data_IF_762796354538
#
_entry.id   IF_762796354538
#
_cell.length_a   1.000
_cell.length_b   1.000
_cell.length_c   1.000
_cell.angle_alpha   90.00
_cell.angle_beta   90.00
_cell.angle_gamma   90.00
#
_symmetry.space_group_name_H-M   'P 1'
#
loop_
_entity.id
_entity.type
_entity.pdbx_description
1 polymer ?
#
# COMPACT_ATOMS: atom_id res chain seq x y z
N UNK A 1 32.11 -22.29 -5.46
CA UNK A 1 30.97 -21.55 -5.82
C UNK A 1 31.44 -20.03 -5.62
N UNK A 2 31.34 -19.68 -7.03
CA UNK A 2 31.39 -18.36 -7.32
C UNK A 2 31.10 -17.05 -6.58
N UNK A 3 32.15 -16.07 -6.11
CA UNK A 3 31.74 -14.40 -5.56
C UNK A 3 30.15 -14.23 -5.76
N UNK A 4 30.16 -14.43 -6.98
CA UNK A 4 28.75 -13.41 -7.73
C UNK A 4 27.60 -14.57 -7.57
N UNK A 5 27.90 -15.84 -7.72
CA UNK A 5 26.44 -16.86 -7.21
C UNK A 5 26.19 -16.99 -5.75
N UNK A 6 27.21 -17.18 -4.54
CA UNK A 6 27.18 -16.56 -3.48
C UNK A 6 26.07 -14.79 -3.51
N UNK A 7 26.77 -13.94 -4.03
CA UNK A 7 25.95 -12.91 -3.97
C UNK A 7 24.75 -12.97 -4.03
N UNK A 8 24.07 -13.52 -5.68
CA UNK A 8 22.86 -14.01 -5.65
C UNK A 8 22.40 -14.58 -5.01
N UNK A 9 22.54 -15.61 -4.30
CA UNK A 9 21.98 -16.55 -3.70
C UNK A 9 21.08 -15.27 -2.13
N UNK A 10 22.44 -14.62 -1.76
CA UNK A 10 21.65 -14.05 -0.65
C UNK A 10 20.94 -13.15 -1.06
N UNK A 11 21.03 -12.22 -2.47
CA UNK A 11 19.73 -11.79 -2.85
C UNK A 11 18.24 -12.88 -2.99
N UNK A 12 18.39 -13.62 -4.04
CA UNK A 12 17.35 -14.24 -4.01
C UNK A 12 16.57 -14.86 -2.67
N UNK A 13 17.21 -15.61 -1.50
CA UNK A 13 17.01 -15.55 0.15
C UNK A 13 16.38 -14.41 0.61
N UNK A 14 16.72 -13.24 0.35
CA UNK A 14 15.89 -12.06 1.40
C UNK A 14 14.89 -11.56 0.28
N UNK A 15 14.91 -11.52 -0.62
CA UNK A 15 13.29 -11.54 -1.70
C UNK A 15 12.40 -12.74 -1.18
N UNK A 16 12.99 -13.74 -1.37
CA UNK A 16 11.83 -14.78 -0.02
C UNK A 16 11.74 -14.43 0.97
N UNK A 17 12.73 -14.43 1.63
CA UNK A 17 11.59 -13.75 3.39
C UNK A 17 10.86 -12.55 2.90
N UNK A 18 11.03 -11.18 2.18
CA UNK A 18 10.24 -10.10 2.14
C UNK A 18 8.71 -10.89 1.63
N UNK A 19 8.66 -11.90 0.88
CA UNK A 19 7.81 -12.19 -0.38
C UNK A 19 6.91 -13.06 0.80
N UNK A 20 7.19 -13.62 1.63
CA UNK A 20 6.53 -14.18 2.74
C UNK A 20 5.92 -13.23 3.66
N UNK A 21 6.67 -12.71 4.07
CA UNK A 21 5.79 -11.36 5.20
C UNK A 21 4.69 -10.99 3.82
N UNK A 22 4.72 -10.72 2.75
CA UNK A 22 3.57 -9.92 2.24
C UNK A 22 2.43 -10.90 2.27
N UNK A 23 2.65 -12.05 1.29
CA UNK A 23 1.43 -13.19 1.18
C UNK A 23 0.75 -13.26 2.50
N UNK A 24 1.80 -13.29 3.98
CA UNK A 24 1.29 -13.68 5.18
C UNK A 24 0.22 -11.97 5.51
N UNK A 25 0.44 -11.46 5.37
CA UNK A 25 -0.02 -9.81 5.48
C UNK A 25 -1.01 -10.05 4.61
N UNK A 26 -1.07 -10.52 3.47
CA UNK A 26 -2.35 -10.53 2.02
C UNK A 26 -3.44 -11.35 2.46
N UNK A 27 -2.90 -12.78 3.26
CA UNK A 27 -3.84 -13.77 3.07
C UNK A 27 -4.41 -13.85 4.52
N UNK A 28 -3.90 -13.17 5.63
CA UNK A 28 -4.20 -13.27 7.08
C UNK A 28 -3.38 -14.76 7.62
N UNK A 29 -2.04 -15.27 6.85
CA UNK A 29 -1.42 -15.83 7.53
C UNK A 29 -0.42 -15.80 8.35
N UNK A 30 -0.14 -16.88 9.39
CA UNK A 30 1.14 -16.70 9.67
C UNK A 30 2.42 -16.36 8.66
N UNK A 31 3.97 -15.91 9.06
CA UNK A 31 4.72 -16.17 8.52
C UNK A 31 5.39 -17.53 8.61
N UNK A 32 5.72 -17.85 6.92
CA UNK A 32 6.67 -19.26 7.52
C UNK A 32 7.70 -19.70 7.61
N UNK A 33 8.92 -18.12 7.69
CA UNK A 33 10.12 -18.09 8.17
C UNK A 33 10.15 -17.22 9.58
N UNK A 34 10.74 -17.70 10.31
CA UNK A 34 11.09 -17.42 11.77
C UNK A 34 12.23 -16.38 11.67
N UNK A 35 11.94 -15.10 12.10
CA UNK A 35 13.02 -14.16 12.12
C UNK A 35 14.22 -14.46 13.31
N UNK A 36 13.71 -15.75 14.54
CA UNK A 36 14.41 -16.16 15.39
C UNK A 36 15.66 -17.15 14.85
N UNK A 37 14.99 -17.86 13.43
CA UNK A 37 15.78 -19.16 12.73
C UNK A 37 16.46 -18.24 11.49
N UNK A 38 16.39 -16.78 11.46
CA UNK A 38 17.58 -16.05 10.16
C UNK A 38 18.90 -15.38 10.67
N UNK A 39 20.03 -16.42 10.20
CA UNK A 39 21.21 -16.29 10.28
C UNK A 39 22.07 -15.71 8.98
N UNK A 40 21.13 -15.55 8.06
CA UNK A 40 21.50 -15.30 6.76
C UNK A 40 22.14 -13.99 6.56
N UNK A 41 23.29 -13.68 6.00
CA UNK A 41 23.87 -12.03 5.83
C UNK A 41 23.19 -11.53 4.72
N UNK A 42 23.20 -10.17 5.27
CA UNK A 42 22.35 -9.63 4.14
C UNK A 42 23.05 -9.66 3.02
N UNK A 43 23.17 -9.01 1.56
CA UNK A 43 23.51 -8.70 -0.15
C UNK A 43 24.97 -7.21 0.56
N UNK A 44 25.58 -7.23 -0.18
CA UNK A 44 26.55 -6.12 -0.45
C UNK A 44 26.21 -5.49 -1.30
N UNK A 45 25.78 -4.15 -1.38
CA UNK A 45 25.59 -3.19 -2.26
C UNK A 45 27.37 -2.91 -3.47
N UNK A 46 26.65 -3.68 -4.26
CA UNK A 46 27.67 -4.15 -5.33
C UNK A 46 26.72 -4.30 -6.55
N UNK A 47 27.75 -4.48 -7.96
CA UNK A 47 26.97 -4.65 -8.98
C UNK A 47 27.38 -5.62 -9.25
N UNK A 48 26.20 -7.01 -10.01
CA UNK A 48 26.64 -7.79 -10.10
C UNK A 48 26.24 -8.70 -11.94
N UNK A 49 26.89 -8.45 -12.58
CA UNK A 49 27.06 -8.37 -14.09
C UNK A 49 27.58 -10.13 -14.50
N UNK A 50 28.33 -10.69 -13.63
CA UNK A 50 28.47 -11.93 -14.16
C UNK A 50 28.32 -12.74 -12.44
N UNK A 51 28.30 -14.22 -13.01
CA UNK A 51 27.90 -14.99 -11.85
C UNK A 51 29.26 -16.15 -11.50
N UNK A 52 29.71 -16.20 -12.77
CA UNK A 52 30.90 -16.32 -12.54
C UNK A 52 32.15 -15.73 -11.82
N UNK A 53 31.72 -14.14 -11.87
CA UNK A 53 32.91 -13.60 -11.38
C UNK A 53 33.87 -14.16 -10.29
N UNK A 54 34.61 -13.79 -10.26
CA UNK A 54 36.00 -14.02 -9.29
C UNK A 54 36.17 -12.78 -7.90
N UNK A 55 35.74 -11.59 -8.61
CA UNK A 55 35.24 -10.21 -7.83
C UNK A 55 34.30 -9.88 -7.71
N UNK A 56 33.69 -9.44 -6.45
CA UNK A 56 32.62 -8.53 -6.78
C UNK A 56 32.99 -6.76 -7.24
N UNK A 57 32.04 -6.21 -7.92
CA UNK A 57 32.13 -5.03 -8.20
C UNK A 57 31.74 -3.80 -7.29
N UNK A 58 32.10 -3.35 -6.79
CA UNK A 58 31.73 -2.33 -6.24
C UNK A 58 31.35 -0.74 -6.55
N UNK A 59 30.09 -0.10 -5.89
CA UNK A 59 30.31 1.41 -6.40
C UNK A 59 31.56 2.22 -5.82
N UNK A 60 31.77 3.09 -6.15
CA UNK A 60 32.74 4.43 -5.84
C UNK A 60 31.86 4.76 -4.88
N UNK A 61 33.03 5.57 -3.77
CA UNK A 61 32.52 5.95 -2.04
C UNK A 61 31.75 7.17 -2.48
N UNK A 62 30.56 6.79 -1.78
CA UNK A 62 29.76 7.90 -2.12
C UNK A 62 28.64 7.89 -3.06
N UNK A 63 28.97 6.71 -4.04
CA UNK A 63 27.58 5.73 -4.78
C UNK A 63 27.01 4.55 -4.11
N UNK A 64 25.80 4.43 -4.60
CA UNK A 64 25.07 3.58 -4.33
C UNK A 64 24.50 2.86 -5.43
N UNK A 65 24.54 1.20 -5.12
CA UNK A 65 23.54 0.30 -6.73
C UNK A 65 21.97 0.56 -6.27
N UNK A 66 21.50 -0.26 -7.14
CA UNK A 66 20.13 -0.84 -6.53
C UNK A 66 19.45 -1.62 -5.57
N UNK A 67 20.87 -2.26 -5.40
CA UNK A 67 20.98 -3.23 -4.10
C UNK A 67 21.12 -2.13 -2.55
N UNK A 68 21.74 -1.17 -2.43
CA UNK A 68 21.06 -0.13 -1.69
C UNK A 68 19.38 0.30 -1.23
N UNK A 69 19.05 -0.11 -2.42
CA UNK A 69 16.87 0.22 -2.20
C UNK A 69 16.68 -1.06 -2.11
N UNK A 70 17.14 -2.26 -2.66
CA UNK A 70 16.72 -3.31 -2.10
C UNK A 70 17.10 -4.05 -0.49
N UNK A 71 17.98 -3.43 -0.48
CA UNK A 71 18.57 -3.75 1.48
C UNK A 71 17.59 -2.69 2.45
N UNK A 72 16.81 -1.80 1.83
CA UNK A 72 15.82 -0.99 2.79
C UNK A 72 14.29 -1.34 2.41
N UNK A 73 14.03 -2.07 1.21
CA UNK A 73 13.05 -3.20 1.27
C UNK A 73 13.31 -4.22 2.46
N UNK A 74 14.17 -4.65 2.13
CA UNK A 74 14.58 -5.81 2.91
C UNK A 74 14.27 -5.74 4.66
N UNK A 75 14.49 -3.95 5.15
CA UNK A 75 14.59 -3.31 6.14
C UNK A 75 12.95 -3.62 6.86
N UNK A 76 12.33 -3.16 5.74
CA UNK A 76 11.03 -2.54 5.64
C UNK A 76 10.25 -4.65 5.63
N UNK A 77 10.43 -5.44 5.56
CA UNK A 77 10.08 -6.60 5.44
C UNK A 77 10.95 -6.91 6.95
N UNK A 78 11.53 -6.35 7.51
CA UNK A 78 11.46 -6.97 8.71
C UNK A 78 10.76 -6.47 9.75
N UNK A 79 10.45 -5.18 9.37
CA UNK A 79 9.31 -4.03 10.23
C UNK A 79 8.02 -5.14 10.38
N UNK A 80 7.83 -5.19 8.56
CA UNK A 80 6.38 -5.86 8.65
C UNK A 80 6.46 -7.19 9.54
N UNK A 81 7.01 -7.45 9.49
CA UNK A 81 7.19 -9.30 10.21
C UNK A 81 6.66 -8.94 11.74
N UNK A 82 7.83 -7.49 12.56
CA UNK A 82 7.64 -7.24 14.31
C UNK A 82 6.24 -6.64 14.08
N UNK A 83 5.37 -5.94 13.04
CA UNK A 83 4.31 -5.46 12.98
C UNK A 83 3.37 -6.48 13.08
N UNK A 84 3.63 -7.50 12.41
CA UNK A 84 2.51 -9.04 12.83
C UNK A 84 2.91 -9.66 13.86
N UNK A 85 3.39 -9.68 14.57
CA UNK A 85 3.88 -10.60 15.79
C UNK A 85 3.21 -9.23 16.80
N UNK A 86 3.27 -8.21 16.54
CA UNK A 86 3.01 -7.23 17.76
C UNK A 86 1.83 -7.06 17.75
N UNK A 87 0.77 -6.49 16.74
CA UNK A 87 -0.24 -6.52 16.76
C UNK A 87 -1.31 -7.14 15.93
N UNK A 88 -0.93 -7.73 14.87
CA UNK A 88 -2.01 -8.75 14.33
C UNK A 88 -1.87 -10.23 14.68
N UNK A 89 -1.42 -10.39 15.50
CA UNK A 89 -1.47 -11.76 16.53
C UNK A 89 -2.79 -11.88 17.53
N UNK A 90 -3.15 -12.80 17.90
CA UNK A 90 -4.44 -12.47 19.07
C UNK A 90 -3.54 -13.34 20.89
N UNK A 91 -2.20 -13.55 20.53
CA UNK A 91 -1.59 -13.44 21.85
C UNK A 91 -0.86 -12.29 22.92
N UNK A 92 -0.57 -11.27 21.64
CA UNK A 92 -0.49 -10.18 22.39
C UNK A 92 -1.20 -8.46 22.67
N UNK A 93 -2.29 -8.68 22.26
CA UNK A 93 -3.03 -7.63 22.75
C UNK A 93 -2.91 -6.38 23.26
N UNK A 94 -2.02 -6.91 24.59
CA UNK A 94 -2.44 -5.77 25.43
C UNK A 94 -1.04 -4.59 25.13
N UNK A 95 -1.25 -3.15 25.42
CA UNK A 95 -0.62 -2.20 25.46
C UNK A 95 -0.55 -1.96 23.89
N UNK A 96 -1.40 -1.77 23.09
CA UNK A 96 -1.41 -1.53 21.66
C UNK A 96 -1.33 -0.01 21.21
N UNK A 97 -1.78 1.02 22.31
CA UNK A 97 -0.94 2.16 22.20
C UNK A 97 0.09 2.57 22.00
N UNK A 98 1.11 1.74 23.16
CA UNK A 98 1.94 1.95 23.27
C UNK A 98 3.12 1.04 21.94
N UNK A 99 2.84 -0.05 21.54
CA UNK A 99 3.48 -0.64 20.59
C UNK A 99 3.04 0.24 19.29
N UNK A 100 1.91 0.54 18.92
CA UNK A 100 1.96 1.67 17.60
C UNK A 100 2.80 2.79 17.56
N UNK A 101 2.80 3.61 18.45
CA UNK A 101 3.91 4.71 18.68
C UNK A 101 5.72 3.99 18.56
N UNK A 102 5.93 3.27 19.34
CA UNK A 102 6.93 2.59 19.52
C UNK A 102 7.45 1.90 17.76
N UNK A 103 6.36 1.34 17.03
CA UNK A 103 6.79 0.99 15.53
C UNK A 103 6.56 2.09 14.40
N UNK A 104 5.83 3.29 14.88
CA UNK A 104 5.44 4.24 13.93
C UNK A 104 6.93 4.65 14.18
N UNK A 105 7.32 5.17 15.81
CA UNK A 105 8.81 5.75 15.33
C UNK A 105 9.69 4.93 14.79
N UNK A 106 9.73 3.78 14.93
CA UNK A 106 11.07 2.84 14.58
C UNK A 106 11.18 3.04 12.98
N UNK A 107 9.77 3.14 12.04
CA UNK A 107 9.53 3.43 10.89
C UNK A 107 9.85 4.82 10.50
N UNK A 108 9.64 5.75 11.32
CA UNK A 108 10.01 7.04 10.71
C UNK A 108 11.43 7.60 11.18
N UNK A 109 12.17 6.34 11.96
CA UNK A 109 13.67 6.78 11.88
C UNK A 109 14.81 6.14 10.97
N UNK A 110 13.38 5.47 10.27
CA UNK A 110 14.10 4.35 9.14
C UNK A 110 14.05 5.46 7.88
N UNK A 111 13.01 5.87 7.71
CA UNK A 111 12.72 7.22 6.67
C UNK A 111 13.56 8.55 6.70
N UNK A 112 13.93 8.58 8.10
CA UNK A 112 14.87 9.48 8.22
C UNK A 112 16.46 8.94 7.85
N UNK A 113 17.14 8.06 7.95
CA UNK A 113 17.86 7.27 7.44
C UNK A 113 18.25 7.69 6.21
N UNK A 114 16.89 7.36 5.77
CA UNK A 114 16.98 6.99 3.98
C UNK A 114 17.02 8.14 3.39
N UNK A 115 16.68 9.41 3.82
CA UNK A 115 16.76 10.41 3.46
C UNK A 115 18.29 10.99 3.26
N UNK A 116 19.36 10.80 4.53
CA UNK A 116 20.16 10.81 5.47
C UNK A 116 21.78 10.36 3.77
N UNK A 117 20.62 9.33 3.43
CA UNK A 117 21.46 8.70 2.13
C UNK A 117 21.03 8.65 0.75
N UNK A 118 20.23 10.12 0.68
CA UNK A 118 20.31 10.52 -1.05
C UNK A 118 18.40 9.84 -1.34
N UNK A 119 17.89 9.06 -0.42
CA UNK A 119 16.14 8.66 -1.15
C UNK A 119 15.40 9.71 -0.47
N UNK A 120 14.70 10.29 -0.90
CA UNK A 120 13.97 11.59 -0.09
C UNK A 120 13.19 11.48 -1.08
N UNK A 121 11.60 10.89 0.26
CA UNK A 121 10.43 11.10 0.39
C UNK A 121 9.54 11.08 1.61
N UNK A 122 8.87 11.31 2.29
CA UNK A 122 7.96 11.78 3.69
C UNK A 122 6.94 10.51 3.21
N UNK A 123 6.63 9.71 4.13
CA UNK A 123 5.75 9.02 4.73
C UNK A 123 4.45 10.06 4.89
N UNK A 124 2.98 9.54 4.08
CA UNK A 124 2.06 10.11 4.28
C UNK A 124 2.10 11.90 3.58
N UNK A 125 2.85 11.95 2.67
CA UNK A 125 3.11 12.81 1.29
C UNK A 125 2.34 12.55 0.66
N UNK A 126 1.40 13.66 -0.20
CA UNK A 126 1.03 13.60 -1.57
C UNK A 126 2.14 13.98 -2.23
N UNK A 127 3.04 15.20 -1.82
CA UNK A 127 3.42 15.79 -2.78
C UNK A 127 4.88 15.14 -3.33
N UNK A 128 4.57 14.87 -4.94
CA UNK A 128 6.07 13.91 -6.10
C UNK A 128 6.54 15.28 -5.84
N UNK A 129 7.16 15.54 -4.92
CA UNK A 129 8.68 16.48 -4.97
C UNK A 129 9.87 15.55 -5.51
N UNK A 130 9.95 15.10 -6.89
CA UNK A 130 11.21 14.23 -7.64
C UNK A 130 12.09 15.42 -7.08
N UNK A 131 13.01 15.60 -6.40
CA UNK A 131 14.07 16.39 -5.95
C UNK A 131 14.78 16.34 -7.70
N UNK A 132 14.57 17.32 -8.52
CA UNK A 132 15.11 17.53 -9.77
C UNK A 132 16.30 18.52 -9.16
N UNK A 133 17.34 17.67 -8.60
CA UNK A 133 18.53 18.09 -8.31
C UNK A 133 19.77 17.01 -8.71
N UNK A 134 20.09 16.33 -9.39
CA UNK A 134 21.21 16.12 -9.74
C UNK A 134 21.69 14.82 -9.19
N UNK A 135 20.89 13.59 -8.63
CA UNK A 135 20.79 12.52 -8.53
C UNK A 135 20.19 11.23 -9.71
N UNK A 136 20.91 10.38 -10.23
CA UNK A 136 20.97 9.85 -11.01
C UNK A 136 19.44 8.97 -11.04
N UNK A 137 18.66 9.36 -12.45
CA UNK A 137 17.81 8.85 -12.49
C UNK A 137 17.33 7.29 -12.25
N UNK A 138 18.71 6.57 -12.28
CA UNK A 138 18.47 4.88 -12.39
C UNK A 138 17.35 4.39 -11.58
N UNK A 139 16.96 5.09 -10.62
CA UNK A 139 16.25 3.93 -9.53
C UNK A 139 14.52 5.34 -9.05
N UNK A 140 14.08 5.38 -9.22
CA UNK A 140 13.34 6.38 -9.76
C UNK A 140 11.81 5.01 -9.19
N UNK A 141 11.72 4.90 -10.10
CA UNK A 141 10.48 3.58 -10.32
C UNK A 141 10.91 2.39 -8.91
N UNK A 142 11.74 2.62 -8.36
CA UNK A 142 12.37 1.55 -7.22
C UNK A 142 11.99 2.62 -5.77
N UNK A 143 12.10 3.64 -6.00
CA UNK A 143 12.12 4.49 -4.87
C UNK A 143 11.10 4.84 -4.42
N UNK A 144 9.64 5.22 -5.79
CA UNK A 144 8.37 5.06 -5.60
C UNK A 144 7.61 4.16 -4.85
N UNK A 145 8.26 2.75 -5.65
CA UNK A 145 7.46 1.45 -4.92
C UNK A 145 8.10 1.05 -3.41
N UNK A 146 9.60 2.17 -3.11
CA UNK A 146 9.81 1.65 -1.33
C UNK A 146 8.81 2.64 -0.78
N UNK A 147 8.39 4.02 -1.10
CA UNK A 147 7.89 4.92 -0.67
C UNK A 147 6.33 4.28 -0.70
N UNK A 148 5.65 3.98 -1.25
CA UNK A 148 4.69 3.48 -1.89
C UNK A 148 4.25 2.38 -0.81
N UNK A 149 5.25 1.34 0.02
CA UNK A 149 5.31 0.33 0.53
C UNK A 149 5.30 0.59 2.07
N UNK A 150 6.36 1.75 2.39
CA UNK A 150 6.63 2.59 3.82
C UNK A 150 5.00 3.24 4.11
N UNK A 151 4.13 3.71 3.30
CA UNK A 151 2.68 4.23 3.35
C UNK A 151 2.12 2.98 3.81
N UNK A 152 2.07 1.91 3.10
CA UNK A 152 1.46 0.67 3.29
C UNK A 152 1.64 0.30 4.84
N UNK A 153 3.22 -0.01 5.29
CA UNK A 153 4.05 0.03 6.46
C UNK A 153 3.10 0.73 7.62
N UNK A 154 2.66 1.83 7.25
CA UNK A 154 2.17 3.08 8.46
C UNK A 154 0.89 2.45 8.62
N UNK A 155 -0.02 2.44 7.58
CA UNK A 155 -1.45 2.15 7.67
C UNK A 155 -1.74 0.94 8.52
N UNK A 156 -0.65 -0.23 8.32
CA UNK A 156 -0.49 -1.48 9.20
C UNK A 156 -0.90 -1.01 10.52
N UNK A 157 0.16 0.08 10.70
CA UNK A 157 0.76 -0.04 12.23
C UNK A 157 -0.58 1.09 12.62
N UNK A 158 -1.10 1.98 12.12
CA UNK A 158 -2.20 2.55 12.82
C UNK A 158 -3.89 1.92 12.81
N UNK A 159 -4.07 1.36 11.93
CA UNK A 159 -5.26 0.48 11.88
C UNK A 159 -5.74 -0.22 12.87
N UNK A 160 -5.13 -1.04 13.43
CA UNK A 160 -5.60 -1.45 15.08
C UNK A 160 -6.13 -0.64 15.75
N UNK A 161 -5.45 0.68 15.48
CA UNK A 161 -5.75 1.83 16.44
C UNK A 161 -7.54 2.65 16.59
N UNK A 162 -8.01 1.92 15.09
CA UNK A 162 -9.07 2.71 14.97
C UNK A 162 -10.54 1.75 16.26
N UNK A 163 -9.81 0.91 15.85
CA UNK A 163 -10.41 0.02 17.04
C UNK A 163 -10.91 0.72 18.60
N UNK A 164 -10.15 1.90 18.96
CA UNK A 164 -9.59 2.23 20.11
C UNK A 164 -11.23 3.12 20.07
N UNK A 165 -11.57 3.63 21.79
CA UNK A 165 -12.60 5.16 21.95
C UNK A 165 -12.39 5.36 21.36
N UNK A 166 -13.31 6.43 20.32
CA UNK A 166 -12.92 7.00 19.15
C UNK A 166 -13.28 8.46 19.82
N UNK A 167 -13.18 8.81 21.44
CA UNK A 167 -13.15 10.23 21.98
C UNK A 167 -11.64 10.20 22.36
N UNK A 168 -11.14 9.34 22.35
CA UNK A 168 -9.46 9.05 22.62
C UNK A 168 -8.61 10.01 21.76
N UNK A 169 -7.27 10.43 21.83
CA UNK A 169 -6.40 11.14 21.29
C UNK A 169 -5.40 9.99 20.61
N UNK A 170 -5.71 8.95 20.97
CA UNK A 170 -4.68 7.93 20.40
C UNK A 170 -5.71 7.55 18.66
N UNK A 171 -6.71 7.55 19.14
CA UNK A 171 -7.66 6.97 17.97
C UNK A 171 -7.68 7.95 16.67
N UNK A 172 -8.07 9.58 17.35
CA UNK A 172 -7.51 10.88 16.14
C UNK A 172 -6.29 10.43 15.52
N UNK A 173 -5.19 10.43 16.06
CA UNK A 173 -3.88 10.32 15.52
C UNK A 173 -3.60 9.09 14.52
N UNK A 174 -4.54 7.87 15.14
CA UNK A 174 -4.49 6.85 14.48
C UNK A 174 -5.38 7.12 12.75
N UNK A 175 -6.08 7.71 12.67
CA UNK A 175 -7.45 7.50 12.10
C UNK A 175 -6.41 9.13 11.04
N UNK A 176 -6.10 9.80 11.43
CA UNK A 176 -5.19 10.95 10.68
C UNK A 176 -4.17 10.02 9.84
N UNK A 177 -3.18 9.34 10.49
CA UNK A 177 -1.83 8.60 9.71
C UNK A 177 -2.62 7.61 8.77
N UNK A 178 -3.27 6.69 9.31
CA UNK A 178 -4.33 6.30 7.98
C UNK A 178 -4.82 6.64 6.53
N UNK A 179 -4.96 8.21 7.17
CA UNK A 179 -5.18 9.18 6.19
C UNK A 179 -4.29 9.78 5.11
N UNK A 180 -3.32 10.42 5.70
CA UNK A 180 -2.16 10.89 4.59
C UNK A 180 -1.56 9.27 4.00
N UNK A 181 -1.30 8.33 4.88
CA UNK A 181 -0.56 6.86 4.26
C UNK A 181 -1.72 6.78 2.71
N UNK A 182 -2.97 6.86 3.36
CA UNK A 182 -4.25 6.24 2.32
C UNK A 182 -3.89 7.53 0.67
N UNK A 183 -4.05 8.67 1.37
CA UNK A 183 -3.88 9.69 0.22
C UNK A 183 -2.95 9.44 -0.32
N UNK A 184 -1.59 9.45 0.40
CA UNK A 184 0.09 9.12 -0.47
C UNK A 184 0.33 7.65 -1.21
N UNK A 185 -0.78 6.77 -1.19
CA UNK A 185 -0.98 5.41 -1.60
C UNK A 185 -1.74 5.97 -2.89
N UNK A 186 -2.75 6.29 -2.53
CA UNK A 186 -3.50 6.95 -4.32
C UNK A 186 -2.93 7.44 -5.24
N UNK A 187 -1.83 8.46 -4.79
CA UNK A 187 -1.50 9.19 -5.26
C UNK A 187 -0.44 8.76 -5.83
N UNK A 188 0.69 7.91 -5.72
CA UNK A 188 1.78 7.25 -5.97
C UNK A 188 1.02 6.12 -6.77
N UNK A 189 0.25 4.98 -6.85
CA UNK A 189 -0.43 4.42 -7.61
C UNK A 189 -1.07 4.77 -8.41
N UNK A 190 -1.39 5.78 -8.80
CA UNK A 190 -1.56 6.53 -10.33
C UNK A 190 -0.41 7.14 -11.06
N UNK A 191 0.66 8.15 -10.11
CA UNK A 191 1.43 8.13 -10.83
C UNK A 191 2.66 7.39 -11.22
N UNK A 192 2.09 6.03 -10.79
CA UNK A 192 3.23 5.04 -10.75
C UNK A 192 3.29 4.31 -12.30
N UNK A 193 4.19 3.61 -13.13
CA UNK A 193 3.77 2.65 -13.81
C UNK A 193 4.51 1.60 -13.53
N UNK A 194 3.99 1.19 -12.18
CA UNK A 194 4.49 -0.20 -11.66
C UNK A 194 3.53 -1.13 -12.52
N UNK A 195 4.62 -2.37 -13.05
CA UNK A 195 4.65 -3.19 -13.97
C UNK A 195 3.04 -4.38 -12.91
N UNK A 196 2.07 -4.66 -13.64
CA UNK A 196 1.17 -5.30 -12.79
C UNK A 196 0.96 -6.33 -11.68
N UNK A 197 2.04 -7.30 -12.59
CA UNK A 197 2.86 -8.68 -12.10
C UNK A 197 2.84 -8.01 -10.48
N UNK A 198 3.58 -7.00 -10.40
CA UNK A 198 4.03 -6.49 -9.50
C UNK A 198 3.38 -6.25 -8.26
N UNK A 199 2.14 -5.31 -8.91
CA UNK A 199 1.27 -4.84 -7.96
C UNK A 199 -0.15 -5.99 -7.51
N UNK A 200 0.40 -7.12 -7.98
CA UNK A 200 -0.82 -8.19 -7.90
C UNK A 200 0.18 -9.13 -6.97
N UNK A 201 1.52 -8.98 -6.86
CA UNK A 201 2.27 -9.55 -6.14
C UNK A 201 2.90 -9.57 -4.11
N UNK A 202 2.30 -7.96 -4.87
CA UNK A 202 1.96 -7.17 -3.28
C UNK A 202 1.31 -6.77 -2.81
N UNK A 203 1.16 -5.81 -1.50
CA UNK A 203 0.00 -5.25 -0.82
C UNK A 203 -0.71 -3.66 -1.64
N UNK A 204 -0.49 -3.87 -2.91
CA UNK A 204 -0.34 -2.63 -3.99
C UNK A 204 -1.99 -3.36 -4.48
N UNK A 205 -2.57 -4.19 -4.28
CA UNK A 205 -4.18 -4.49 -5.15
C UNK A 205 -5.65 -3.91 -4.84
N UNK A 206 -6.39 -3.93 -5.93
CA UNK A 206 -7.63 -3.08 -5.62
C UNK A 206 -8.28 -3.19 -4.10
N UNK A 207 -7.95 -3.98 -3.11
CA UNK A 207 -8.09 -4.13 -1.32
C UNK A 207 -7.89 -2.75 -1.25
N UNK A 208 -6.53 -2.75 -1.78
CA UNK A 208 -5.69 -1.57 -0.98
C UNK A 208 -5.83 -0.26 -1.21
N UNK A 209 -6.64 -0.25 -2.52
CA UNK A 209 -6.86 1.27 -2.83
C UNK A 209 -8.37 1.49 -2.97
N UNK A 210 -9.00 0.29 -2.65
CA UNK A 210 -10.61 0.90 -2.04
C UNK A 210 -10.37 0.95 -0.57
N UNK A 211 -9.60 0.63 0.24
CA UNK A 211 -9.52 0.55 1.98
C UNK A 211 -9.13 2.33 1.63
N UNK A 212 -8.13 2.75 1.20
CA UNK A 212 -7.41 4.05 0.97
C UNK A 212 -8.93 5.09 0.64
N UNK A 213 -9.73 5.07 -0.45
CA UNK A 213 -10.57 6.05 -0.35
C UNK A 213 -11.35 5.75 0.70
N UNK A 214 -11.57 4.42 1.62
CA UNK A 214 -12.54 4.14 2.19
C UNK A 214 -12.26 4.88 3.69
N UNK A 215 -11.47 5.38 4.34
CA UNK A 215 -10.97 5.91 5.43
C UNK A 215 -11.19 7.18 5.38
N UNK A 216 -11.15 7.84 3.86
CA UNK A 216 -11.69 9.15 3.73
C UNK A 216 -13.26 9.17 3.86
N UNK A 217 -13.75 8.36 3.41
CA UNK A 217 -15.57 8.34 3.95
C UNK A 217 -15.60 8.40 5.53
N UNK A 218 -15.00 7.13 5.96
CA UNK A 218 -14.99 7.19 7.55
C UNK A 218 -14.66 8.45 8.27
N UNK A 219 -13.57 9.01 7.93
CA UNK A 219 -13.14 10.13 8.78
C UNK A 219 -14.47 11.48 8.52
N UNK A 220 -14.57 11.48 7.04
CA UNK A 220 -15.84 13.06 6.73
C UNK A 220 -17.16 12.26 7.84
N UNK A 221 -17.25 10.89 7.69
CA UNK A 221 -18.41 10.33 8.56
C UNK A 221 -18.48 10.90 10.37
N UNK A 222 -17.28 10.40 10.60
CA UNK A 222 -17.54 10.30 12.37
C UNK A 222 -16.75 11.93 12.08
N UNK A 223 -16.30 12.96 11.11
CA UNK A 223 -16.45 14.04 12.07
C UNK A 223 -17.46 15.33 11.44
N UNK A 224 -18.41 14.65 11.20
CA UNK A 224 -19.39 15.70 10.57
C UNK A 224 -19.61 17.16 11.27
N UNK A 225 -20.06 16.88 12.65
CA UNK A 225 -20.35 17.43 13.09
C UNK A 225 -18.88 19.00 14.06
N UNK A 226 -17.84 18.29 14.34
CA UNK A 226 -16.77 19.00 14.07
C UNK A 226 -15.64 18.42 13.86
N UNK A 227 -14.57 19.39 13.32
CA UNK A 227 -13.17 18.81 12.49
C UNK A 227 -12.39 19.28 13.06
N UNK A 228 -11.40 18.05 13.85
CA UNK A 228 -10.14 18.54 14.35
C UNK A 228 -9.21 19.01 13.44
N UNK A 229 -8.25 19.43 13.82
CA UNK A 229 -7.30 20.42 12.84
C UNK A 229 -6.22 19.43 12.14
N UNK A 230 -6.09 20.18 11.37
CA UNK A 230 -5.03 18.66 10.31
C UNK A 230 -6.10 17.74 9.53
N UNK A 231 -7.14 17.50 9.61
CA UNK A 231 -8.40 16.60 8.78
C UNK A 231 -8.30 17.28 7.52
N UNK A 232 -8.43 16.68 6.46
CA UNK A 232 -8.78 17.00 4.85
C UNK A 232 -10.15 17.73 4.70
N UNK A 233 -9.99 18.41 3.66
CA UNK A 233 -11.34 19.26 3.88
C UNK A 233 -12.74 18.08 2.57
N UNK A 234 -14.16 18.63 3.18
CA UNK A 234 -14.59 17.70 2.53
C UNK A 234 -14.50 17.10 0.91
N UNK A 235 -14.02 18.43 0.15
CA UNK A 235 -13.44 18.58 -1.05
C UNK A 235 -12.29 17.31 -1.53
N UNK A 236 -11.16 17.54 -0.47
CA UNK A 236 -9.96 17.05 -0.58
C UNK A 236 -10.20 15.43 -0.41
N UNK A 237 -11.42 15.74 0.64
CA UNK A 237 -11.30 13.59 0.36
C UNK A 237 -12.67 13.16 -0.54
N UNK A 238 -13.50 14.03 -1.30
CA UNK A 238 -14.05 13.99 -2.37
C UNK A 238 -12.82 13.44 -3.45
N UNK A 239 -11.94 14.39 -3.85
CA UNK A 239 -10.93 14.42 -4.87
C UNK A 239 -10.24 12.81 -4.86
N UNK A 240 -9.66 12.34 -3.00
CA UNK A 240 -9.05 11.02 -3.04
C UNK A 240 -9.92 9.94 -3.58
N UNK A 241 -10.99 9.64 -2.98
CA UNK A 241 -12.35 9.03 -3.12
C UNK A 241 -12.50 9.07 -4.66
N UNK A 242 -12.43 9.82 -5.29
CA UNK A 242 -13.00 9.99 -7.08
C UNK A 242 -11.42 9.40 -7.82
N UNK A 243 -10.19 9.60 -7.19
CA UNK A 243 -9.10 9.40 -7.30
C UNK A 243 -8.80 7.75 -7.46
N UNK A 244 -9.43 6.91 -6.46
CA UNK A 244 -9.73 5.86 -6.25
C UNK A 244 -10.16 5.08 -7.23
N UNK A 245 -11.64 5.14 -6.99
CA UNK A 245 -12.32 5.15 -8.02
C UNK A 245 -12.03 5.00 -9.91
N UNK A 246 -11.07 6.35 -9.55
CA UNK A 246 -10.66 5.85 -11.52
C UNK A 246 -9.76 5.18 -11.32
N UNK A 247 -8.62 4.67 -10.24
CA UNK A 247 -7.69 3.72 -10.32
C UNK A 247 -8.35 2.25 -10.85
N UNK A 248 -9.56 1.89 -9.68
CA UNK A 248 -10.10 1.07 -9.82
C UNK A 248 -11.29 0.29 -11.23
N UNK A 249 -11.39 1.56 -11.72
CA UNK A 249 -11.69 2.01 -12.86
C UNK A 249 -11.16 1.61 -13.86
N UNK A 250 -9.82 1.64 -14.14
CA UNK A 250 -8.82 1.35 -15.02
C UNK A 250 -8.41 -0.16 -15.00
N UNK A 251 -8.03 -0.96 -13.64
CA UNK A 251 -8.43 -1.70 -13.43
C UNK A 251 -9.28 -3.19 -13.96
N UNK A 252 -10.48 -2.66 -13.64
CA UNK A 252 -11.40 -3.45 -14.36
C UNK A 252 -11.66 -3.31 -15.82
N UNK A 253 -11.46 -2.39 -16.39
CA UNK A 253 -11.32 -2.01 -17.81
C UNK A 253 -10.44 -3.28 -18.73
N UNK A 254 -8.97 -3.44 -17.95
CA UNK A 254 -8.28 -4.23 -18.79
C UNK A 254 -8.43 -5.43 -18.17
N UNK A 255 -8.88 -6.09 -16.90
CA UNK A 255 -9.15 -7.41 -16.52
C UNK A 255 -10.36 -7.83 -17.37
N UNK A 256 -11.26 -7.23 -17.77
CA UNK A 256 -12.53 -7.80 -18.83
C UNK A 256 -11.81 -8.46 -20.21
N UNK A 257 -10.31 -8.03 -20.45
CA UNK A 257 -10.05 -8.36 -21.35
C UNK A 257 -9.20 -9.52 -21.66
N UNK A 258 -8.82 -10.23 -20.25
CA UNK A 258 -7.59 -10.98 -19.80
C UNK A 258 -8.01 -12.21 -19.01
N UNK A 259 -9.18 -12.01 -18.11
CA UNK A 259 -9.40 -12.97 -16.93
C UNK A 259 -11.03 -13.21 -17.17
N UNK A 260 -11.06 -14.32 -16.16
CA UNK A 260 -13.13 -14.80 -16.13
C UNK A 260 -13.63 -13.55 -15.38
N UNK A 261 -15.38 -13.74 -15.42
CA UNK A 261 -16.49 -13.36 -14.78
C UNK A 261 -16.46 -12.76 -13.55
N UNK A 262 -16.06 -13.78 -12.53
CA UNK A 262 -15.81 -13.62 -10.47
C UNK A 262 -14.76 -12.12 -10.20
N UNK A 263 -13.84 -12.12 -11.34
CA UNK A 263 -12.98 -10.96 -10.94
C UNK A 263 -13.62 -9.18 -11.26
N UNK A 264 -14.23 -9.35 -12.51
CA UNK A 264 -14.81 -8.14 -12.81
C UNK A 264 -16.45 -8.13 -12.47
N UNK A 265 -17.22 -9.10 -11.66
CA UNK A 265 -17.87 -8.80 -10.91
C UNK A 265 -17.57 -8.04 -9.54
N UNK A 266 -16.93 -8.45 -8.54
CA UNK A 266 -16.61 -8.33 -7.19
C UNK A 266 -15.76 -6.57 -7.24
N UNK A 267 -15.04 -6.71 -8.94
CA UNK A 267 -13.97 -5.32 -8.96
C UNK A 267 -15.24 -4.10 -9.00
N UNK A 268 -16.24 -4.59 -9.68
CA UNK A 268 -17.69 -3.54 -10.24
C UNK A 268 -18.25 -3.49 -9.09
N UNK A 269 -18.56 -4.46 -8.73
CA UNK A 269 -19.38 -4.27 -7.10
C UNK A 269 -18.62 -2.93 -6.38
N UNK A 270 -17.49 -3.19 -5.87
CA UNK A 270 -16.43 -2.20 -4.64
C UNK A 270 -16.23 -0.64 -5.45
N UNK A 271 -16.25 -0.89 -7.11
CA UNK A 271 -16.75 0.67 -7.65
C UNK A 271 -17.97 1.11 -7.59
N UNK A 272 -18.72 0.63 -7.66
CA UNK A 272 -20.23 0.69 -7.55
C UNK A 272 -20.73 1.32 -6.31
N UNK A 273 -20.06 0.83 -4.88
CA UNK A 273 -20.30 0.98 -3.58
C UNK A 273 -19.50 2.71 -3.23
N UNK A 274 -18.42 2.61 -3.86
CA UNK A 274 -17.49 3.77 -3.92
C UNK A 274 -18.61 4.60 -4.34
N UNK A 275 -18.87 4.73 -5.61
CA UNK A 275 -19.54 5.46 -6.31
C UNK A 275 -20.96 5.93 -5.58
N UNK A 276 -21.58 5.05 -4.56
CA UNK A 276 -22.65 5.44 -4.24
C UNK A 276 -22.34 6.19 -3.02
N UNK A 277 -20.99 5.57 -1.90
CA UNK A 277 -20.85 6.35 -0.99
C UNK A 277 -20.33 8.30 -1.40
N UNK A 278 -19.83 7.75 -2.31
CA UNK A 278 -19.06 9.20 -2.87
C UNK A 278 -20.46 10.77 -3.21
N UNK A 279 -21.20 9.92 -3.80
CA UNK A 279 -22.75 10.64 -4.28
C UNK A 279 -23.35 11.48 -2.77
N UNK A 280 -23.27 9.98 -1.77
CA UNK A 280 -24.22 10.32 -0.67
C UNK A 280 -23.80 10.99 0.21
N UNK A 281 -22.37 11.62 -0.03
CA UNK A 281 -21.40 11.85 1.13
C UNK A 281 -21.58 13.71 1.60
N UNK A 282 -21.75 14.79 0.42
CA UNK A 282 -22.75 16.28 0.37
C UNK A 282 -23.82 16.03 1.37
N UNK A 283 -24.68 14.79 0.87
CA UNK A 283 -25.85 14.73 1.88
C UNK A 283 -25.61 15.17 2.89
N UNK A 284 -24.95 13.51 3.36
CA UNK A 284 -24.78 13.08 4.61
C UNK A 284 -23.77 14.43 5.67
N UNK A 285 -23.31 15.91 4.99
CA UNK A 285 -22.81 16.56 5.31
C UNK A 285 -23.66 17.55 6.01
N UNK A 286 -24.96 17.51 5.45
CA UNK A 286 -25.56 18.75 5.44
C UNK A 286 -25.88 19.92 4.60
N UNK A 287 -24.91 19.45 3.27
CA UNK A 287 -24.60 20.53 2.21
C UNK A 287 -25.77 20.60 1.08
N UNK A 288 -26.19 19.18 0.69
CA UNK A 288 -27.39 19.04 0.17
C UNK A 288 -28.44 18.92 0.93
N UNK A 289 -29.97 19.92 1.23
CA UNK A 289 -30.91 19.28 1.07
C UNK A 289 -31.77 17.78 0.52
N UNK A 290 -31.65 16.91 1.34
CA UNK A 290 -32.90 15.51 1.13
C UNK A 290 -33.90 16.09 0.39
N UNK A 291 -34.27 16.10 -1.19
CA UNK A 291 -35.27 16.43 -1.64
C UNK A 291 -36.20 15.94 -0.84
N UNK A 292 -37.08 17.09 -0.36
CA UNK A 292 -38.55 16.67 0.29
C UNK A 292 -39.14 16.22 -0.83
N UNK A 293 -39.44 15.28 -0.42
CA UNK A 293 -40.50 14.28 -1.29
C UNK A 293 -41.86 15.71 -1.10
N UNK A 294 -42.23 16.33 -1.84
CA UNK A 294 -43.54 17.10 -2.43
C UNK A 294 -44.13 15.91 -3.23
N UNK A 295 -45.23 15.47 -2.17
CA UNK A 295 -46.32 14.29 -2.59
C UNK A 295 -47.18 15.08 -3.75
N UNK A 296 -46.79 14.79 -5.06
CA UNK A 296 -47.05 15.06 -6.03
C UNK A 296 -47.31 13.97 -7.09
N UNK A 297 -47.85 12.59 -6.38
CA UNK A 297 -48.47 11.64 -7.77
C UNK A 297 -47.96 11.45 -9.02
N UNK A 298 -46.79 11.56 -9.08
CA UNK A 298 -45.65 11.45 -10.35
C UNK A 298 -44.59 10.61 -9.84
N UNK A 299 -44.40 9.25 -10.11
CA UNK A 299 -43.38 8.22 -9.97
C UNK A 299 -41.92 8.47 -10.48
N UNK A 300 -41.29 9.14 -9.57
CA UNK A 300 -39.81 9.97 -10.66
C UNK A 300 -39.02 8.56 -9.82
N UNK A 301 -38.26 7.32 -11.06
CA UNK A 301 -37.31 6.59 -11.00
C UNK A 301 -36.30 6.99 -10.76
N UNK A 302 -35.87 7.87 -9.73
CA UNK A 302 -34.56 8.47 -9.64
C UNK A 302 -34.36 8.73 -8.14
N UNK A 303 -34.67 7.77 -7.51
CA UNK A 303 -34.29 7.63 -5.71
C UNK A 303 -32.81 7.12 -6.01
N UNK A 304 -31.57 8.03 -5.69
CA UNK A 304 -30.43 7.65 -5.91
C UNK A 304 -30.21 6.06 -5.31
N UNK A 305 -29.78 5.49 -5.94
CA UNK A 305 -29.45 3.84 -5.40
C UNK A 305 -29.21 3.92 -4.07
N UNK A 306 -29.70 3.69 -3.33
CA UNK A 306 -29.74 3.40 -1.94
C UNK A 306 -28.58 2.56 -1.15
N UNK A 307 -27.70 2.70 -0.70
CA UNK A 307 -26.91 1.25 -0.76
C UNK A 307 -27.58 0.26 0.32
N UNK A 308 -27.84 -0.96 -0.88
CA UNK A 308 -28.88 -2.21 -0.33
C UNK A 308 -27.78 -2.96 0.43
N UNK A 309 -28.03 -2.76 1.59
CA UNK A 309 -27.04 -3.97 2.29
C UNK A 309 -27.46 -5.50 2.24
N UNK A 310 -28.60 -5.71 1.58
CA UNK A 310 -28.97 -6.93 1.65
C UNK A 310 -28.49 -7.59 -0.05
N UNK A 311 -28.16 -6.76 -0.82
CA UNK A 311 -27.16 -7.28 -2.06
C UNK A 311 -26.18 -6.97 -2.41
N UNK A 312 -25.64 -6.32 -1.34
CA UNK A 312 -24.02 -6.36 -0.99
C UNK A 312 -23.67 -7.90 -0.85
N UNK A 313 -23.05 -8.35 -1.78
CA UNK A 313 -22.39 -9.53 -2.24
C UNK A 313 -21.51 -9.90 -1.38
N UNK A 314 -21.70 -10.37 0.35
CA UNK A 314 -20.77 -10.41 1.28
C UNK A 314 -19.13 -10.76 0.70
N UNK A 315 -19.15 -11.64 -0.62
CA UNK A 315 -17.59 -12.39 -0.98
C UNK A 315 -16.53 -11.72 -2.01
N UNK A 316 -17.13 -10.17 -1.54
CA UNK A 316 -16.46 -8.84 -3.16
C UNK A 316 -15.09 -8.73 -2.11
N UNK A 317 -15.24 -8.04 -0.80
CA UNK A 317 -14.20 -8.48 -0.23
C UNK A 317 -13.03 -9.39 0.03
N UNK A 318 -13.98 -10.27 0.32
CA UNK A 318 -12.92 -11.85 0.68
C UNK A 318 -12.09 -12.64 -0.63
N UNK A 319 -12.90 -11.98 -2.11
CA UNK A 319 -12.63 -12.00 -3.44
C UNK A 319 -11.51 -11.30 -3.10
N UNK A 320 -11.30 -10.28 -3.17
CA UNK A 320 -10.67 -8.76 -2.97
C UNK A 320 -9.27 -9.42 -2.37
N UNK A 321 -9.12 -10.03 -0.81
CA UNK A 321 -8.11 -10.37 -0.31
C UNK A 321 -7.21 -11.28 -0.59
N UNK A 322 -8.27 -12.82 -1.50
CA UNK A 322 -7.71 -14.20 -1.86
C UNK A 322 -7.21 -14.05 -3.54
N UNK A 323 -7.39 -12.71 -3.90
CA UNK A 323 -6.78 -12.44 -5.75
C UNK A 323 -5.63 -12.49 -5.85
N UNK A 324 -4.59 -13.23 -5.27
CA UNK A 324 -3.50 -13.09 -6.18
C UNK A 324 -3.05 -14.45 -6.94
N UNK A 325 -3.40 -15.72 -6.06
CA UNK A 325 -1.95 -16.55 -6.57
C UNK A 325 -2.47 -17.01 -7.68
N UNK A 326 -3.87 -16.79 -8.96
CA UNK A 326 -3.72 -17.05 -10.31
C UNK A 326 -2.77 -15.96 -11.06
N UNK A 327 -2.39 -14.89 -11.01
CA UNK A 327 -2.07 -13.61 -11.97
C UNK A 327 -0.44 -14.11 -12.16
N UNK A 328 -0.01 -15.25 -11.22
CA UNK A 328 1.30 -14.99 -11.53
C UNK A 328 2.28 -15.45 -12.11
N UNK A 329 1.46 -15.55 -13.92
CA UNK A 329 1.93 -16.66 -14.70
C UNK A 329 1.87 -15.29 -16.18
N UNK A 330 2.29 -14.42 -15.59
CA UNK A 330 2.98 -13.36 -16.80
C UNK A 330 4.20 -13.13 -16.65
N UNK A 331 5.06 -13.05 -17.43
CA UNK A 331 6.29 -13.11 -17.96
C UNK A 331 7.33 -12.04 -17.25
N UNK A 332 7.54 -12.22 -16.55
CA UNK A 332 8.33 -11.14 -15.60
C UNK A 332 9.58 -10.28 -16.44
N UNK A 333 9.94 -9.80 -17.15
CA UNK A 333 10.84 -9.30 -17.80
C UNK A 333 10.93 -7.94 -17.20
N UNK A 334 12.31 -7.86 -16.79
CA UNK A 334 12.97 -6.36 -15.85
C UNK A 334 13.36 -6.84 -15.19
N UNK A 335 14.76 -5.86 -14.55
CA UNK A 335 15.08 -5.77 -13.17
C UNK A 335 14.37 -4.80 -12.46
N UNK A 336 13.83 -5.44 -11.70
CA UNK A 336 13.15 -5.06 -10.68
C UNK A 336 14.19 -5.23 -8.85
N UNK A 337 14.59 -3.57 -8.52
CA UNK A 337 15.18 -3.39 -7.84
C UNK A 337 16.54 -4.08 -7.70
N UNK A 338 16.82 -4.55 -9.14
CA UNK A 338 18.60 -4.70 -9.17
C UNK A 338 18.85 -6.32 -9.30
N UNK A 339 17.48 -7.09 -9.23
CA UNK A 339 17.34 -8.28 -9.42
C UNK A 339 17.76 -9.47 -10.54
N UNK A 340 18.06 -8.64 -11.40
CA UNK A 340 18.98 -8.86 -12.77
C UNK A 340 19.74 -7.81 -13.43
N UNK A 341 20.51 -7.41 -12.90
CA UNK A 341 21.90 -6.50 -13.56
C UNK A 341 22.27 -7.10 -14.30
N UNK A 342 21.91 -8.44 -14.90
CA UNK A 342 22.17 -9.30 -16.04
C UNK A 342 22.04 -8.96 -17.40
N UNK A 343 23.08 -7.92 -17.83
CA UNK A 343 22.79 -7.35 -19.28
C UNK A 343 22.40 -8.38 -20.19
N UNK A 344 21.58 -8.14 -21.14
CA UNK A 344 21.44 -8.75 -22.21
C UNK A 344 22.90 -9.00 -22.86
N UNK A 345 23.01 -10.36 -23.19
CA UNK A 345 24.47 -10.75 -23.47
C UNK A 345 24.57 -10.34 -25.25
#
# INVERSE_FOLDING_TARGET
MGVGEIELRKRLWWWVYVFDRFTSILHGLPPLINDVDVDNDLPIDCHLYDLEATELSHPLPGERTAVFVFLQYVSLGKKLSRILDLLYTTTQRRDGARKITDLDRGLRVWNQNLKANGILFDIGNTDLQHSSGDTNHSYESTTMWLQLMANITMTLIHRPGLSFDDTTPEFGNCLRECLDSGSAILSLVEASNIPKWLRNLSLVGPATIFQSALVHIYSQLKYRTFKPDGFPALDTSMGMISKGISILTMDSSRATQVQGSIYSESLSEIIKTLRTLLSSLPVAQGLVETPHVVDDGVPISDAPDTFDEQNWSGNALDALNYMTASDWMGDPSGPFMGFMDLGES
#
